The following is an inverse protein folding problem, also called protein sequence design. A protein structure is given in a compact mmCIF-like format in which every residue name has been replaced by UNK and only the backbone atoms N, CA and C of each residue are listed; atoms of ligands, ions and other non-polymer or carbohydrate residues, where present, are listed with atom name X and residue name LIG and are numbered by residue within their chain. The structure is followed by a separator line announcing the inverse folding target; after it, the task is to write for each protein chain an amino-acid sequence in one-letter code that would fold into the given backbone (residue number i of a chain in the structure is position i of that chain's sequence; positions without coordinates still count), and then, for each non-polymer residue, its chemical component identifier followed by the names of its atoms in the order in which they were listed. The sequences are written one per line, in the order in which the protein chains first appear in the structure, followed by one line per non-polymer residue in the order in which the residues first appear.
data_IF_257375773423
#
_entry.id   IF_257375773423
#
_cell.length_a   1.000
_cell.length_b   1.000
_cell.length_c   1.000
_cell.angle_alpha   90.00
_cell.angle_beta   90.00
_cell.angle_gamma   90.00
#
_symmetry.space_group_name_H-M   'P 1'
#
loop_
_entity.id
_entity.type
_entity.pdbx_description
1 polymer ?
#
# COMPACT_ATOMS: atom_id res chain seq x y z
N UNK A 1 9.55 14.06 16.02
CA UNK A 1 8.88 13.16 14.77
C UNK A 1 9.71 14.14 14.03
N UNK A 2 10.13 12.72 12.79
CA UNK A 2 11.03 12.72 11.12
C UNK A 2 9.89 13.96 10.27
N UNK A 3 10.84 15.15 9.85
CA UNK A 3 10.41 15.94 8.98
C UNK A 3 9.62 14.86 7.21
N UNK A 4 10.23 13.33 7.37
CA UNK A 4 9.58 12.90 6.16
C UNK A 4 8.15 12.09 6.91
N UNK A 5 8.02 11.67 7.88
CA UNK A 5 6.80 11.31 8.85
C UNK A 5 5.66 12.35 8.36
N UNK A 6 6.26 13.32 8.90
CA UNK A 6 5.14 14.69 9.62
C UNK A 6 4.28 14.87 8.15
N UNK A 7 5.03 14.70 7.10
CA UNK A 7 5.04 15.09 5.03
C UNK A 7 4.21 13.64 5.39
N UNK A 8 4.11 12.56 5.11
CA UNK A 8 3.69 11.38 4.61
C UNK A 8 2.52 11.53 5.54
N UNK A 9 2.36 11.58 6.62
CA UNK A 9 0.72 11.88 7.67
C UNK A 9 0.19 13.00 6.50
N UNK A 10 0.87 14.00 6.81
CA UNK A 10 -0.02 14.89 5.85
C UNK A 10 -0.56 14.09 4.60
N UNK A 11 0.08 14.20 3.97
CA UNK A 11 -0.35 13.04 2.40
C UNK A 11 -1.63 12.23 2.56
N UNK A 12 -1.40 11.75 4.07
CA UNK A 12 -3.08 10.31 4.51
C UNK A 12 -3.68 11.04 4.71
N UNK A 13 -3.61 12.05 5.52
CA UNK A 13 -4.89 13.45 5.77
C UNK A 13 -5.73 13.79 4.59
N UNK A 14 -4.93 14.26 4.04
CA UNK A 14 -5.17 15.00 2.71
C UNK A 14 -6.04 14.54 1.56
N UNK A 15 -5.55 13.26 1.64
CA UNK A 15 -5.87 11.96 0.78
C UNK A 15 -7.59 11.32 1.42
N UNK A 16 -7.20 11.26 2.73
CA UNK A 16 -8.58 10.78 3.20
C UNK A 16 -9.70 11.54 3.40
N UNK A 17 -9.24 12.92 3.66
CA UNK A 17 -10.23 14.39 3.27
C UNK A 17 -11.21 14.15 2.00
N UNK A 18 -10.20 14.37 1.32
CA UNK A 18 -10.57 14.40 -0.39
C UNK A 18 -11.69 13.05 -0.60
N UNK A 19 -11.14 11.91 -0.18
CA UNK A 19 -12.04 10.72 -0.30
C UNK A 19 -13.65 10.76 0.40
N UNK A 20 -13.33 11.15 1.58
CA UNK A 20 -14.79 11.80 2.31
C UNK A 20 -15.31 12.17 2.07
N UNK A 21 -14.73 13.90 1.35
CA UNK A 21 -15.97 14.57 0.47
C UNK A 21 -16.55 13.54 -0.63
N UNK A 22 -15.96 13.06 -1.34
CA UNK A 22 -16.48 11.64 -2.41
C UNK A 22 -17.92 11.14 -2.29
N UNK A 23 -17.56 10.30 -0.97
CA UNK A 23 -18.31 9.57 -0.13
C UNK A 23 -19.51 10.52 0.17
N UNK A 24 -19.30 11.34 0.68
CA UNK A 24 -20.52 12.57 1.03
C UNK A 24 -21.07 13.19 -0.04
N UNK A 25 -20.55 13.16 -0.89
CA UNK A 25 -21.11 13.84 -2.25
C UNK A 25 -21.84 12.62 -2.76
N UNK A 26 -21.29 11.19 -3.48
CA UNK A 26 -22.14 10.02 -3.88
C UNK A 26 -23.41 10.38 -2.76
N UNK A 27 -23.57 10.03 -1.24
CA UNK A 27 -24.41 10.12 -0.51
C UNK A 27 -25.57 10.54 -0.44
N UNK A 28 -25.08 12.04 -0.50
CA UNK A 28 -25.64 13.24 -0.58
C UNK A 28 -26.90 13.74 -1.74
N UNK A 29 -26.11 13.61 -2.94
CA UNK A 29 -26.32 14.87 -4.36
C UNK A 29 -26.50 13.40 -5.36
N UNK A 30 -25.59 12.45 -5.13
CA UNK A 30 -26.60 11.68 -6.88
C UNK A 30 -27.78 10.75 -6.78
N UNK A 31 -28.42 11.69 -7.34
CA UNK A 31 -29.89 11.23 -7.47
C UNK A 31 -30.37 10.69 -8.54
N UNK A 32 -29.13 10.28 -9.80
CA UNK A 32 -29.11 9.30 -10.77
C UNK A 32 -27.28 9.31 -11.19
N UNK A 33 -27.63 8.32 -11.90
CA UNK A 33 -25.88 7.33 -12.53
C UNK A 33 -25.64 8.10 -13.35
N UNK A 34 -24.61 9.05 -13.35
CA UNK A 34 -23.67 9.75 -14.49
C UNK A 34 -22.98 9.89 -13.86
N UNK A 35 -21.27 9.26 -14.53
CA UNK A 35 -20.16 10.07 -14.49
C UNK A 35 -19.49 10.33 -15.95
N UNK A 36 -19.10 11.66 -16.07
CA UNK A 36 -18.50 12.23 -17.26
C UNK A 36 -17.45 12.05 -17.64
N UNK A 37 -17.10 11.48 -18.90
CA UNK A 37 -15.42 10.67 -18.69
C UNK A 37 -15.65 11.34 -20.82
N UNK A 38 -14.34 12.26 -20.36
CA UNK A 38 -13.91 12.95 -21.55
C UNK A 38 -12.86 12.00 -22.30
N UNK A 39 -13.05 11.35 -23.90
CA UNK A 39 -12.10 10.53 -24.36
C UNK A 39 -11.79 11.88 -25.40
N UNK A 40 -10.57 11.11 -26.43
CA UNK A 40 -10.16 11.32 -27.22
C UNK A 40 -10.51 10.40 -28.26
N UNK A 41 -11.24 10.76 -29.27
CA UNK A 41 -11.42 9.35 -30.88
C UNK A 41 -9.96 9.02 -31.33
N UNK A 42 -10.63 8.05 -32.01
CA UNK A 42 -8.84 7.87 -32.84
C UNK A 42 -8.58 8.45 -34.04
N UNK A 43 -9.34 9.88 -33.91
CA UNK A 43 -8.93 11.03 -34.92
C UNK A 43 -9.00 12.16 -34.51
N UNK A 44 -8.66 12.18 -33.05
CA UNK A 44 -8.01 13.14 -32.02
C UNK A 44 -9.53 14.11 -31.81
N UNK A 45 -10.38 13.94 -32.28
CA UNK A 45 -11.59 14.50 -31.15
C UNK A 45 -12.22 14.43 -30.06
N UNK A 46 -11.99 15.53 -28.91
CA UNK A 46 -13.00 15.27 -27.42
C UNK A 46 -14.24 15.03 -27.48
N UNK A 47 -13.94 13.91 -27.20
CA UNK A 47 -15.99 13.50 -26.95
C UNK A 47 -16.05 13.43 -25.37
N UNK A 48 -17.43 13.92 -24.92
CA UNK A 48 -17.79 13.55 -23.36
C UNK A 48 -19.06 12.65 -23.76
N UNK A 49 -18.25 11.22 -22.87
CA UNK A 49 -19.33 10.55 -22.93
C UNK A 49 -19.66 10.18 -21.38
N UNK A 50 -21.05 9.91 -21.39
CA UNK A 50 -21.67 9.23 -19.87
C UNK A 50 -21.62 8.10 -19.99
N UNK A 51 -20.98 7.94 -18.80
CA UNK A 51 -20.75 6.05 -18.73
C UNK A 51 -22.13 6.31 -16.99
N UNK A 52 -23.12 5.45 -17.30
CA UNK A 52 -24.18 5.23 -15.85
C UNK A 52 -23.18 4.49 -15.17
N UNK A 53 -22.61 5.06 -14.02
CA UNK A 53 -22.44 4.30 -12.88
C UNK A 53 -23.04 4.50 -11.72
N UNK A 54 -23.83 3.25 -11.35
CA UNK A 54 -24.47 3.25 -10.06
C UNK A 54 -23.50 4.16 -8.75
N UNK A 55 -24.01 4.83 -8.35
CA UNK A 55 -23.21 5.57 -6.54
C UNK A 55 -23.03 4.43 -6.26
N UNK A 56 -24.13 3.78 -5.97
CA UNK A 56 -23.69 1.92 -5.37
C UNK A 56 -22.71 0.96 -5.37
N UNK A 57 -21.83 1.40 -6.77
CA UNK A 57 -20.55 0.76 -7.38
C UNK A 57 -19.89 1.43 -6.48
N UNK A 58 -19.37 2.85 -6.34
CA UNK A 58 -18.30 3.47 -6.14
C UNK A 58 -18.25 3.48 -4.67
N UNK A 59 -19.04 3.65 -4.08
CA UNK A 59 -19.15 3.57 -2.68
C UNK A 59 -17.90 2.74 -1.93
N UNK A 60 -18.51 1.49 -2.16
CA UNK A 60 -17.62 0.16 -1.49
C UNK A 60 -16.17 0.25 -1.68
N UNK A 61 -15.75 0.97 -3.35
CA UNK A 61 -14.54 0.95 -3.45
C UNK A 61 -13.56 2.38 -2.64
N UNK A 62 -14.19 4.02 -2.29
CA UNK A 62 -14.17 4.54 -1.98
C UNK A 62 -14.02 4.21 -0.38
N UNK A 63 -15.04 3.51 0.60
CA UNK A 63 -15.02 3.44 2.01
C UNK A 63 -13.83 2.08 2.08
N UNK A 64 -13.58 1.19 1.25
CA UNK A 64 -12.06 0.19 1.51
C UNK A 64 -10.84 1.13 1.14
N UNK A 65 -10.81 2.36 0.15
CA UNK A 65 -9.47 3.48 0.25
C UNK A 65 -9.62 4.44 1.68
N UNK A 66 -10.78 4.20 2.14
CA UNK A 66 -10.84 5.39 3.50
C UNK A 66 -10.34 4.10 4.44
N UNK A 67 -10.66 3.01 4.82
CA UNK A 67 -10.28 2.22 5.72
C UNK A 67 -9.36 2.05 5.94
N UNK A 68 -8.09 1.90 4.45
CA UNK A 68 -6.88 1.65 4.49
C UNK A 68 -5.97 2.79 4.45
N UNK A 69 -6.43 3.62 4.17
CA UNK A 69 -5.87 5.07 4.91
C UNK A 69 -5.86 5.14 6.45
N UNK A 70 -6.91 4.94 7.16
CA UNK A 70 -7.25 4.77 8.71
C UNK A 70 -6.42 3.72 9.31
N UNK A 71 -5.67 2.66 8.56
CA UNK A 71 -5.00 1.39 9.06
C UNK A 71 -3.63 2.39 8.93
N UNK A 72 -3.14 2.50 7.95
CA UNK A 72 -2.16 3.27 7.27
C UNK A 72 -1.78 4.68 8.55
N UNK A 73 -2.65 5.03 9.17
CA UNK A 73 -2.68 6.49 9.37
C UNK A 73 -2.26 5.99 11.13
N UNK A 74 -2.94 5.05 11.31
CA UNK A 74 -3.11 4.14 13.03
C UNK A 74 -1.41 3.59 13.19
N UNK A 75 -1.15 2.47 11.79
CA UNK A 75 0.00 2.09 11.70
C UNK A 75 1.51 2.84 12.10
N UNK A 76 1.43 4.33 11.28
CA UNK A 76 2.38 5.68 11.04
C UNK A 76 2.44 6.14 12.58
N UNK A 77 0.98 6.40 13.41
CA UNK A 77 1.32 6.78 15.01
C UNK A 77 1.89 6.14 15.57
N UNK A 78 1.53 4.35 15.51
CA UNK A 78 1.80 3.82 16.70
C UNK A 78 3.14 3.17 16.33
N UNK A 79 3.91 3.01 15.13
CA UNK A 79 5.72 3.02 14.83
C UNK A 79 6.06 4.00 15.09
N UNK A 80 5.88 5.53 14.85
CA UNK A 80 6.57 6.67 15.16
C UNK A 80 6.76 7.08 16.55
N UNK A 81 6.02 6.05 17.44
CA UNK A 81 6.18 6.01 19.07
C UNK A 81 7.15 5.15 19.41
N UNK A 82 7.70 4.29 18.52
CA UNK A 82 8.95 3.05 19.05
C UNK A 82 9.91 3.49 18.95
N UNK A 83 10.83 3.33 20.10
CA UNK A 83 12.11 4.15 19.91
C UNK A 83 13.20 3.41 19.15
N UNK A 84 13.30 2.25 18.75
CA UNK A 84 14.34 1.49 17.52
C UNK A 84 14.00 1.35 16.48
N UNK A 85 14.63 1.78 15.33
CA UNK A 85 14.68 1.91 13.87
C UNK A 85 15.46 0.27 13.82
N UNK A 86 14.87 -0.46 13.28
CA UNK A 86 15.57 -1.90 12.44
C UNK A 86 15.39 -1.84 11.44
N UNK A 87 16.64 -2.17 10.97
CA UNK A 87 17.52 -2.40 9.69
C UNK A 87 17.02 -3.53 9.10
N UNK A 88 17.08 -3.94 7.73
CA UNK A 88 16.33 -4.80 7.30
C UNK A 88 17.71 -5.24 6.27
N UNK A 89 18.18 -6.37 6.09
CA UNK A 89 18.81 -7.24 5.63
C UNK A 89 18.06 -8.59 4.68
N UNK A 90 17.69 -8.63 3.61
CA UNK A 90 17.55 -9.55 2.61
C UNK A 90 18.45 -10.19 1.42
N UNK A 91 18.71 -11.58 2.35
CA UNK A 91 19.09 -12.81 1.32
C UNK A 91 18.45 -12.80 0.20
N UNK A 92 19.23 -13.28 -1.07
CA UNK A 92 18.67 -12.97 -2.46
C UNK A 92 18.26 -11.80 -3.08
N UNK A 93 18.74 -10.25 -2.59
CA UNK A 93 18.68 -9.02 -3.06
C UNK A 93 19.06 -9.35 -4.29
N UNK A 94 19.94 -9.62 -5.25
CA UNK A 94 20.08 -9.62 -6.50
C UNK A 94 18.94 -10.12 -7.55
N UNK A 95 18.49 -11.15 -7.03
CA UNK A 95 17.12 -11.69 -7.21
C UNK A 95 15.58 -10.59 -7.20
N UNK A 96 15.75 -10.78 -6.12
CA UNK A 96 14.78 -9.48 -5.51
C UNK A 96 14.53 -8.05 -6.55
N UNK A 97 16.33 -7.54 -7.10
CA UNK A 97 16.35 -6.43 -7.74
C UNK A 97 15.92 -6.66 -9.10
N UNK A 98 16.18 -7.67 -9.73
CA UNK A 98 15.83 -8.43 -10.96
C UNK A 98 14.15 -7.78 -10.96
N UNK A 99 13.32 -8.66 -10.25
CA UNK A 99 12.35 -8.42 -10.06
C UNK A 99 11.33 -6.82 -9.79
N UNK A 100 11.72 -6.39 -9.21
CA UNK A 100 11.67 -4.59 -8.86
C UNK A 100 12.06 -4.10 -10.00
N UNK A 101 12.91 -4.67 -11.09
CA UNK A 101 13.20 -3.59 -12.29
C UNK A 101 12.40 -4.09 -13.52
N UNK A 102 11.98 -5.17 -13.21
CA UNK A 102 10.49 -5.63 -14.40
C UNK A 102 9.76 -5.30 -13.92
N UNK A 103 9.29 -5.13 -13.35
CA UNK A 103 7.69 -4.57 -12.66
C UNK A 103 7.59 -2.77 -12.36
N UNK A 104 8.91 -2.36 -12.22
CA UNK A 104 9.02 -0.55 -12.49
C UNK A 104 9.01 -0.26 -13.85
N UNK A 105 9.75 -1.26 -15.00
CA UNK A 105 9.54 -0.65 -16.12
C UNK A 105 8.08 -0.94 -16.88
N UNK A 106 7.33 -1.89 -16.08
CA UNK A 106 6.00 -2.52 -16.59
C UNK A 106 4.82 -1.69 -16.10
N UNK A 107 5.55 -1.53 -14.62
CA UNK A 107 4.21 -0.56 -13.95
C UNK A 107 4.66 0.36 -13.25
N UNK A 108 5.36 1.39 -13.69
CA UNK A 108 6.14 2.74 -13.09
C UNK A 108 5.23 3.69 -12.03
N UNK A 109 4.15 3.41 -12.19
CA UNK A 109 3.59 4.33 -11.34
C UNK A 109 3.03 3.21 -9.80
N UNK A 110 2.84 2.13 -9.73
CA UNK A 110 2.75 1.17 -9.14
C UNK A 110 3.20 0.23 -8.46
N UNK A 111 4.32 0.30 -9.11
CA UNK A 111 5.21 -0.88 -8.46
C UNK A 111 5.53 -0.77 -7.15
N UNK A 112 6.23 -2.03 -6.56
CA UNK A 112 6.35 -1.96 -5.12
C UNK A 112 8.21 -1.56 -5.03
N UNK A 113 8.63 -0.28 -4.58
CA UNK A 113 10.12 -0.13 -4.55
C UNK A 113 10.89 -0.70 -3.50
N UNK A 114 12.23 -1.49 -3.85
CA UNK A 114 13.10 -1.67 -2.58
C UNK A 114 12.47 -0.88 -1.43
N UNK A 115 12.92 0.51 -1.22
CA UNK A 115 12.83 1.21 -0.21
C UNK A 115 11.33 0.68 0.85
N UNK A 116 10.16 0.55 0.14
CA UNK A 116 8.68 0.32 0.63
C UNK A 116 8.92 -1.21 1.30
N UNK A 117 9.93 -2.18 0.74
CA UNK A 117 9.39 -3.34 0.61
C UNK A 117 10.24 -3.39 2.22
N UNK A 118 11.43 -2.62 2.35
CA UNK A 118 12.16 -2.52 3.83
C UNK A 118 11.01 -1.81 4.61
N UNK A 119 10.68 -1.06 4.19
CA UNK A 119 9.40 -0.26 5.23
C UNK A 119 8.43 -1.07 5.86
N UNK A 120 8.09 -1.54 5.18
CA UNK A 120 6.88 -1.87 5.39
C UNK A 120 7.53 -3.42 5.97
N UNK A 121 8.51 -4.15 5.95
CA UNK A 121 8.74 -5.67 6.69
C UNK A 121 9.43 -5.22 8.35
N UNK A 122 9.99 -3.99 8.32
CA UNK A 122 10.87 -3.11 9.64
C UNK A 122 9.04 -2.62 10.28
N UNK A 123 8.02 -2.20 9.91
CA UNK A 123 6.96 -1.55 10.25
C UNK A 123 6.44 -2.79 10.87
N UNK A 124 6.22 -3.92 10.08
CA UNK A 124 5.40 -5.45 10.29
C UNK A 124 6.00 -5.40 11.41
N UNK A 125 7.12 -6.04 11.47
CA UNK A 125 8.07 -6.42 12.54
C UNK A 125 7.80 -5.72 14.01
N UNK A 126 7.95 -4.52 13.82
CA UNK A 126 7.34 -3.42 15.39
C UNK A 126 6.11 -3.78 15.51
N UNK A 127 5.08 -3.80 14.56
CA UNK A 127 3.84 -4.22 14.70
C UNK A 127 3.72 -5.50 15.59
N UNK A 128 4.22 -6.68 15.59
CA UNK A 128 4.20 -8.05 15.72
C UNK A 128 5.05 -8.00 17.36
N UNK A 129 6.22 -7.34 17.47
CA UNK A 129 6.61 -7.45 18.75
C UNK A 129 5.85 -6.33 19.92
N UNK A 130 4.87 -5.69 19.34
CA UNK A 130 3.65 -5.08 20.11
C UNK A 130 2.52 -6.20 20.73
N UNK A 131 2.35 -6.64 20.00
CA UNK A 131 1.29 -8.07 20.27
C UNK A 131 1.92 -9.34 20.84
N UNK A 132 2.14 -9.27 21.70
CA UNK A 132 3.08 -10.19 22.38
C UNK A 132 2.02 -11.58 23.15
N UNK A 133 1.11 -11.56 22.36
CA UNK A 133 -0.24 -12.48 22.95
C UNK A 133 0.26 -13.73 21.80
N UNK A 134 1.14 -13.86 20.64
CA UNK A 134 0.98 -14.85 19.86
C UNK A 134 2.11 -15.73 19.80
N UNK A 135 1.95 -16.67 20.54
CA UNK A 135 3.60 -17.51 20.24
C UNK A 135 3.58 -17.82 18.76
N UNK A 136 4.85 -17.93 18.59
CA UNK A 136 5.40 -17.85 17.23
C UNK A 136 5.60 -16.86 16.11
N UNK A 137 4.77 -15.42 16.41
CA UNK A 137 4.72 -14.29 15.35
C UNK A 137 6.16 -14.34 14.54
N UNK A 138 7.19 -14.47 15.37
CA UNK A 138 8.39 -14.00 15.13
C UNK A 138 8.98 -14.66 13.32
N UNK A 139 8.52 -15.78 13.51
CA UNK A 139 8.73 -16.14 12.14
C UNK A 139 7.76 -16.24 11.09
N UNK A 140 6.84 -15.54 11.27
CA UNK A 140 5.26 -15.08 10.24
C UNK A 140 5.99 -14.63 9.00
N UNK A 141 5.90 -15.40 7.62
CA UNK A 141 6.64 -15.06 6.02
C UNK A 141 5.91 -13.41 6.28
N UNK A 142 6.73 -12.84 5.52
CA UNK A 142 6.07 -11.25 5.19
C UNK A 142 5.88 -11.01 3.85
N UNK A 143 4.01 -11.00 3.22
CA UNK A 143 3.43 -10.51 1.96
C UNK A 143 3.46 -9.51 1.93
N UNK A 144 4.18 -9.22 0.74
CA UNK A 144 3.97 -7.55 0.44
C UNK A 144 3.91 -7.46 -0.92
N UNK A 145 2.60 -6.45 -1.96
CA UNK A 145 2.31 -6.54 -3.16
C UNK A 145 3.28 -6.37 -3.53
N UNK A 146 3.77 -6.51 -5.01
CA UNK A 146 4.31 -6.30 -5.83
C UNK A 146 3.49 -5.24 -6.73
N UNK A 147 2.20 -4.80 -6.87
CA UNK A 147 2.00 -3.42 -7.25
C UNK A 147 0.89 -3.31 -6.27
N UNK A 148 1.09 -1.64 -6.31
CA UNK A 148 -0.03 -1.11 -5.05
C UNK A 148 -1.25 -1.21 -5.21
N UNK A 149 -1.45 -1.55 -6.34
CA UNK A 149 -3.15 -1.98 -7.09
C UNK A 149 -3.56 -3.32 -7.25
N UNK A 150 -2.47 -4.32 -7.28
CA UNK A 150 -3.19 -5.50 -7.15
C UNK A 150 -2.17 -6.21 -5.99
N UNK A 151 -3.67 -7.14 -5.17
CA UNK A 151 -3.52 -7.80 -4.21
C UNK A 151 -3.01 -8.85 -4.22
N UNK A 152 -3.01 -9.78 -5.68
CA UNK A 152 -2.91 -11.01 -6.21
C UNK A 152 -2.04 -11.38 -6.15
N UNK A 153 -0.73 -10.69 -6.65
CA UNK A 153 0.70 -11.19 -6.55
C UNK A 153 1.37 -10.35 -5.16
N UNK A 154 2.12 -11.59 -4.61
CA UNK A 154 3.27 -11.18 -3.67
C UNK A 154 4.76 -11.22 -3.94
N UNK A 155 5.65 -10.27 -2.99
CA UNK A 155 6.94 -10.63 -2.79
C UNK A 155 6.64 -11.81 -1.47
N UNK A 156 7.09 -12.65 -1.53
CA UNK A 156 7.13 -13.62 -0.58
C UNK A 156 9.19 -13.32 0.26
N UNK A 157 9.01 -12.90 1.59
CA UNK A 157 9.90 -12.97 2.49
C UNK A 157 10.14 -14.12 3.61
N UNK A 158 11.04 -15.62 4.26
CA UNK A 158 10.63 -15.58 4.73
C UNK A 158 11.44 -15.17 6.51
N UNK A 159 11.30 -14.84 7.36
CA UNK A 159 12.16 -14.55 8.59
C UNK A 159 12.99 -15.57 8.44
N UNK A 160 14.04 -15.03 9.02
CA UNK A 160 15.35 -15.70 9.05
C UNK A 160 16.15 -15.58 10.82
N UNK A 161 16.38 -14.49 11.20
CA UNK A 161 16.77 -13.97 12.23
C UNK A 161 16.73 -12.56 12.34
N UNK A 162 16.97 -12.61 13.85
CA UNK A 162 17.33 -10.66 13.91
C UNK A 162 18.89 -10.88 15.21
N UNK A 163 19.55 -9.95 14.45
CA UNK A 163 20.56 -9.87 14.98
C UNK A 163 20.76 -8.48 15.39
N UNK A 164 20.61 -8.01 16.56
CA UNK A 164 20.72 -6.66 17.40
C UNK A 164 19.75 -5.94 16.72
N UNK A 165 19.75 -5.15 16.06
CA UNK A 165 18.80 -4.25 15.39
C UNK A 165 18.29 -4.63 13.88
N UNK A 166 19.26 -5.96 13.09
CA UNK A 166 19.08 -5.81 11.81
C UNK A 166 17.80 -7.15 11.65
N UNK A 167 17.13 -6.72 11.22
CA UNK A 167 16.10 -7.67 10.50
C UNK A 167 16.41 -8.62 9.45
N UNK A 168 16.95 -9.86 9.67
CA UNK A 168 17.36 -10.47 8.13
C UNK A 168 16.00 -11.54 7.84
N UNK A 169 15.63 -11.44 5.90
CA UNK A 169 14.95 -12.29 5.59
C UNK A 169 15.32 -13.05 4.22
N UNK A 170 14.93 -13.76 3.91
CA UNK A 170 14.90 -14.37 2.90
C UNK A 170 14.47 -13.90 1.63
N UNK A 171 14.31 -13.41 0.72
CA UNK A 171 12.98 -13.66 -0.34
C UNK A 171 13.33 -15.03 -0.62
N UNK A 172 12.03 -15.55 -0.80
CA UNK A 172 11.75 -16.49 -1.58
C UNK A 172 10.96 -16.85 -2.94
N UNK A 173 10.27 -15.93 -3.68
CA UNK A 173 10.30 -15.70 -4.87
C UNK A 173 8.85 -14.67 -4.92
N UNK A 174 8.44 -14.61 -6.18
CA UNK A 174 6.59 -13.73 -6.37
C UNK A 174 5.84 -14.85 -6.26
N UNK A 175 4.55 -14.97 -5.81
CA UNK A 175 3.38 -16.14 -5.27
C UNK A 175 2.20 -15.46 -5.99
N UNK A 176 1.49 -15.96 -6.55
CA UNK A 176 0.13 -15.48 -6.71
C UNK A 176 -0.56 -16.15 -6.34
N UNK A 177 -1.87 -15.42 -5.13
CA UNK A 177 -2.75 -15.73 -4.30
C UNK A 177 -3.93 -16.28 -5.34
#
# INVERSE_FOLDING_TARGET
MDKALISELQSFFDGRSKLNYAAMAIKCYTQKPSLFYACVDGFGNKKTINIPIEPTDLLPIIERYLDNIDKEIINISTIAAMPVDYNVFIEGYDSLKEHISDYEQRYPETFTSYDKIVKEISESYKARLHDKEHPGWEQEDYHIPVCSDWEDKIYVFNFHNIDEKTICVIFNGIYKL
#
